data_IF_075287495778
#
_entry.id   IF_075287495778
#
_cell.length_a   1.000
_cell.length_b   1.000
_cell.length_c   1.000
_cell.angle_alpha   90.00
_cell.angle_beta   90.00
_cell.angle_gamma   90.00
#
_symmetry.space_group_name_H-M   'P 1'
#
loop_
_entity.id
_entity.type
_entity.pdbx_description
1 polymer ?
#
# COMPACT_ATOMS: atom_id res chain seq x y z
N UNK A 1 -39.55 31.44 -22.89
CA UNK A 1 -38.74 31.01 -22.64
C UNK A 1 -38.92 30.19 -21.53
N UNK A 2 -39.47 28.84 -21.45
CA UNK A 2 -39.06 28.33 -20.13
C UNK A 2 -38.91 26.48 -20.48
N UNK A 3 -38.47 25.70 -21.61
CA UNK A 3 -38.77 24.18 -22.05
C UNK A 3 -37.10 24.49 -22.05
N UNK A 4 -35.82 25.02 -22.30
CA UNK A 4 -34.77 24.78 -22.33
C UNK A 4 -33.81 24.53 -20.79
N UNK A 5 -34.40 24.70 -19.85
CA UNK A 5 -33.63 24.26 -18.56
C UNK A 5 -34.22 23.16 -17.27
N UNK A 6 -35.36 22.48 -18.34
CA UNK A 6 -35.60 21.17 -17.74
C UNK A 6 -34.47 20.60 -18.12
N UNK A 7 -33.99 20.23 -19.66
CA UNK A 7 -33.09 19.10 -20.10
C UNK A 7 -32.00 19.36 -19.62
N UNK A 8 -31.54 20.00 -19.18
CA UNK A 8 -29.94 20.25 -18.40
C UNK A 8 -29.68 19.19 -17.19
N UNK A 9 -30.97 19.86 -16.50
CA UNK A 9 -30.78 18.82 -14.78
C UNK A 9 -31.39 17.59 -14.94
N UNK A 10 -32.06 17.15 -15.56
CA UNK A 10 -31.93 15.23 -16.17
C UNK A 10 -30.83 15.01 -16.52
N UNK A 11 -29.90 15.24 -17.20
CA UNK A 11 -28.61 15.29 -17.91
C UNK A 11 -27.27 14.98 -16.53
N UNK A 12 -27.51 15.77 -15.56
CA UNK A 12 -26.69 15.86 -14.42
C UNK A 12 -26.88 15.22 -13.38
N UNK A 13 -28.73 14.79 -13.16
CA UNK A 13 -28.91 13.86 -12.63
C UNK A 13 -28.94 11.86 -12.34
N UNK A 14 -28.57 11.88 -13.94
CA UNK A 14 -28.25 10.39 -14.86
C UNK A 14 -26.69 10.16 -14.34
N UNK A 15 -25.81 11.20 -14.52
CA UNK A 15 -24.72 10.97 -14.13
C UNK A 15 -23.90 11.09 -12.46
N UNK A 16 -25.01 11.39 -11.71
CA UNK A 16 -24.26 10.71 -10.11
C UNK A 16 -25.01 9.63 -9.66
N UNK A 17 -24.90 8.77 -10.92
CA UNK A 17 -23.99 6.80 -10.79
C UNK A 17 -23.78 7.10 -9.54
N UNK A 18 -24.18 6.79 -8.03
CA UNK A 18 -23.46 6.14 -6.95
C UNK A 18 -22.70 5.44 -7.02
N UNK A 19 -21.54 5.20 -7.65
CA UNK A 19 -20.24 4.99 -7.72
C UNK A 19 -20.17 3.74 -6.39
N UNK A 20 -21.00 2.93 -6.36
CA UNK A 20 -20.88 2.24 -4.73
C UNK A 20 -19.27 1.53 -4.47
N UNK A 21 -18.59 2.31 -3.56
CA UNK A 21 -17.08 2.00 -3.41
C UNK A 21 -17.21 1.21 -2.68
N UNK A 22 -16.59 -0.17 -2.22
CA UNK A 22 -16.93 -0.92 -1.43
C UNK A 22 -15.19 -1.20 -0.69
N UNK A 23 -14.75 -0.85 0.34
CA UNK A 23 -13.49 -1.10 0.93
C UNK A 23 -13.55 -2.51 1.44
N UNK A 24 -12.41 -3.09 0.18
CA UNK A 24 -11.83 -4.80 0.67
C UNK A 24 -10.44 -4.59 1.20
N UNK A 25 -10.01 -5.54 1.90
CA UNK A 25 -9.05 -6.04 2.26
C UNK A 25 -8.45 -7.31 1.06
N UNK A 26 -7.53 -7.10 0.25
CA UNK A 26 -7.03 -7.90 -0.76
C UNK A 26 -5.64 -8.89 -0.60
N UNK A 27 -4.95 -8.08 0.33
CA UNK A 27 -3.74 -8.36 1.31
C UNK A 27 -3.56 -8.34 2.40
N UNK A 28 -3.02 -9.85 2.99
CA UNK A 28 -2.99 -9.75 4.51
C UNK A 28 -1.68 -10.55 4.90
N UNK A 29 -1.31 -10.13 5.97
CA UNK A 29 0.38 -10.68 6.17
C UNK A 29 0.71 -10.66 7.70
N UNK A 30 2.22 -11.35 7.74
CA UNK A 30 3.01 -11.03 9.02
C UNK A 30 3.99 -9.80 8.20
N UNK A 31 4.47 -9.15 9.22
CA UNK A 31 5.47 -8.51 9.17
C UNK A 31 6.75 -8.40 10.39
N UNK A 32 8.07 -8.27 10.38
CA UNK A 32 8.65 -7.89 11.77
C UNK A 32 9.69 -6.91 11.60
N UNK A 33 9.77 -5.90 12.06
CA UNK A 33 10.23 -4.17 11.72
C UNK A 33 11.40 -4.46 12.84
N UNK A 34 12.97 -4.47 12.80
CA UNK A 34 13.98 -4.35 13.63
C UNK A 34 13.88 -3.51 14.41
N UNK A 35 14.51 -3.65 15.37
CA UNK A 35 14.84 -2.70 16.63
C UNK A 35 15.88 -1.25 16.21
N UNK A 36 15.58 -0.31 16.58
CA UNK A 36 15.94 1.44 16.21
C UNK A 36 15.45 2.02 15.11
N UNK A 37 14.54 1.01 14.78
CA UNK A 37 13.88 1.97 13.26
C UNK A 37 12.31 2.37 13.79
N UNK A 38 11.77 1.58 14.59
CA UNK A 38 10.55 1.74 15.12
C UNK A 38 10.28 2.46 16.45
N UNK A 39 10.99 1.16 17.44
CA UNK A 39 10.97 0.73 18.83
C UNK A 39 12.40 0.36 18.95
N UNK A 40 12.95 0.27 20.33
CA UNK A 40 14.07 0.04 21.01
C UNK A 40 14.16 -1.53 20.66
N UNK A 41 12.99 -2.47 20.53
CA UNK A 41 12.65 -3.56 20.19
C UNK A 41 12.16 -4.45 19.07
N UNK A 42 12.58 -5.52 18.22
CA UNK A 42 12.06 -6.32 17.27
C UNK A 42 10.65 -5.96 17.72
N UNK A 43 9.81 -5.22 16.58
CA UNK A 43 7.95 -5.21 16.44
C UNK A 43 7.76 -5.81 15.40
N UNK A 44 6.74 -7.21 16.04
CA UNK A 44 6.19 -8.01 15.21
C UNK A 44 4.84 -7.89 14.87
N UNK A 45 4.12 -8.06 13.70
CA UNK A 45 2.78 -7.94 13.86
C UNK A 45 2.22 -8.69 12.11
N UNK A 46 0.78 -8.14 12.00
CA UNK A 46 0.11 -8.44 11.02
C UNK A 46 -0.11 -6.91 10.47
N UNK A 47 0.16 -7.23 8.55
CA UNK A 47 -0.04 -6.00 7.41
C UNK A 47 -1.57 -6.38 6.86
N UNK A 48 -2.14 -5.28 6.79
CA UNK A 48 -3.02 -5.24 5.41
C UNK A 48 -3.21 -4.27 5.06
N UNK A 49 -3.68 -4.38 3.52
CA UNK A 49 -3.61 -3.83 2.30
C UNK A 49 -4.95 -3.58 1.98
N UNK A 50 -5.63 -2.66 1.96
CA UNK A 50 -6.93 -2.08 1.61
C UNK A 50 -6.81 -1.33 0.46
N UNK A 51 -8.11 -1.77 -0.08
CA UNK A 51 -8.57 -1.57 -1.58
C UNK A 51 -9.96 -0.93 -1.55
N UNK A 52 -10.11 0.68 -2.62
CA UNK A 52 -11.59 0.75 -2.89
C UNK A 52 -11.60 0.23 -3.93
N UNK A 53 -13.19 -0.69 -3.97
CA UNK A 53 -13.70 -1.43 -5.38
C UNK A 53 -14.34 -0.47 -6.16
N UNK A 54 -14.66 0.29 -7.28
CA UNK A 54 -15.46 0.34 -7.59
C UNK A 54 -16.68 -0.43 -8.25
N UNK A 55 -18.02 -0.80 -7.64
CA UNK A 55 -18.89 -2.06 -7.66
C UNK A 55 -18.98 -1.53 -9.08
N UNK A 56 -18.89 -0.95 -9.98
CA UNK A 56 -19.41 -0.74 -11.47
C UNK A 56 -18.51 -1.31 -12.03
N UNK A 57 -17.18 -0.71 -12.36
CA UNK A 57 -16.21 -1.05 -13.33
C UNK A 57 -15.22 -1.84 -12.43
N UNK A 58 -15.42 -2.36 -11.60
CA UNK A 58 -14.50 -3.86 -10.72
C UNK A 58 -12.95 -3.14 -10.14
N UNK A 59 -12.93 -1.70 -11.08
CA UNK A 59 -11.81 -0.98 -10.65
C UNK A 59 -11.40 -1.27 -9.30
N UNK A 60 -9.69 -1.47 -8.99
CA UNK A 60 -9.37 -1.60 -7.37
C UNK A 60 -8.38 -0.39 -7.49
N UNK A 61 -8.76 0.69 -6.74
CA UNK A 61 -8.19 1.45 -5.67
C UNK A 61 -7.29 1.31 -4.62
N UNK A 62 -5.77 1.54 -4.71
CA UNK A 62 -5.30 0.76 -3.15
C UNK A 62 -5.60 2.46 -2.36
N UNK A 63 -6.00 1.96 -1.69
CA UNK A 63 -6.26 2.95 -0.64
C UNK A 63 -5.57 3.16 0.79
N UNK A 64 -4.90 2.47 1.69
CA UNK A 64 -4.97 2.43 2.95
C UNK A 64 -3.92 1.30 3.44
N UNK A 65 -3.00 1.38 4.25
CA UNK A 65 -1.99 0.19 4.95
C UNK A 65 -2.42 0.01 6.02
N UNK A 66 -2.84 -0.77 6.95
CA UNK A 66 -3.07 -1.44 8.61
C UNK A 66 -1.71 -1.86 8.84
N UNK A 67 -0.90 -1.49 9.92
CA UNK A 67 0.31 -2.30 10.49
C UNK A 67 -0.60 -2.40 11.73
N UNK A 68 -0.91 -3.93 12.23
CA UNK A 68 -1.53 -4.25 13.64
C UNK A 68 -0.29 -4.93 14.37
N UNK A 69 0.35 -4.47 15.88
CA UNK A 69 1.40 -4.63 16.16
C UNK A 69 1.04 -5.92 17.21
N UNK A 70 1.59 -6.87 17.52
CA UNK A 70 1.65 -7.84 18.57
C UNK A 70 1.67 -7.55 19.92
N UNK A 71 2.76 -6.58 20.04
CA UNK A 71 2.40 -5.24 21.20
C UNK A 71 2.78 -4.11 21.13
N UNK A 72 2.27 -3.32 22.49
CA UNK A 72 1.85 -1.84 22.31
C UNK A 72 3.63 -1.51 22.09
N UNK A 73 3.07 -0.23 21.21
CA UNK A 73 4.46 0.90 20.95
C UNK A 73 3.80 1.93 20.58
N UNK A 74 4.72 3.18 21.93
CA UNK A 74 4.23 4.37 22.02
C UNK A 74 3.23 4.63 22.06
N UNK A 75 1.97 3.73 22.77
CA UNK A 75 0.75 3.98 22.97
C UNK A 75 -0.23 3.60 22.06
N UNK A 76 -0.02 2.29 21.05
CA UNK A 76 -0.68 2.08 20.08
C UNK A 76 -0.29 1.01 19.92
N UNK A 77 -0.98 -0.21 19.40
CA UNK A 77 -1.24 -1.50 18.93
C UNK A 77 -1.41 -1.39 17.47
N UNK A 78 -1.82 -0.39 16.49
CA UNK A 78 -1.72 -0.48 15.76
C UNK A 78 -1.28 1.25 14.79
N UNK A 79 -1.12 0.82 13.62
CA UNK A 79 -0.92 2.36 12.44
C UNK A 79 -1.37 2.28 11.74
N UNK A 80 -2.12 3.38 10.81
CA UNK A 80 -2.78 3.59 9.31
C UNK A 80 -1.49 4.17 8.63
N UNK A 81 -1.65 3.85 7.31
CA UNK A 81 -1.04 4.92 6.56
C UNK A 81 -1.68 5.87 6.10
N UNK A 82 -0.92 7.50 6.28
CA UNK A 82 -1.33 8.90 5.72
C UNK A 82 -1.29 9.14 4.39
N UNK A 83 -0.33 8.52 3.74
CA UNK A 83 0.17 9.02 2.65
C UNK A 83 0.88 7.39 1.76
N UNK A 84 0.39 6.88 1.10
CA UNK A 84 0.82 5.79 0.57
C UNK A 84 0.69 5.40 -1.19
N UNK A 85 1.03 4.50 -1.89
CA UNK A 85 1.23 3.87 -3.71
C UNK A 85 1.57 2.80 -3.62
N UNK A 86 1.30 2.07 -3.99
CA UNK A 86 1.79 0.42 -4.58
C UNK A 86 1.76 0.53 -6.03
N UNK A 87 3.10 -0.17 -5.75
CA UNK A 87 3.06 -0.76 -7.41
C UNK A 87 3.42 -2.30 -7.72
N UNK A 88 2.45 -2.73 -8.30
CA UNK A 88 2.61 -4.31 -9.12
C UNK A 88 3.39 -4.34 -10.26
N UNK A 89 3.96 -5.58 -10.26
CA UNK A 89 5.10 -5.88 -11.46
C UNK A 89 5.00 -7.58 -11.18
N UNK A 90 5.30 -7.40 -12.54
CA UNK A 90 5.04 -8.80 -14.04
C UNK A 90 6.79 -8.80 -13.44
N UNK A 91 7.93 -10.12 -13.56
CA UNK A 91 8.74 -10.12 -13.52
C UNK A 91 9.03 -11.16 -14.90
N UNK A 92 10.66 -11.01 -15.16
CA UNK A 92 10.59 -12.03 -16.45
C UNK A 92 10.32 -13.35 -16.66
N UNK A 93 10.32 -13.75 -15.47
CA UNK A 93 10.02 -15.66 -14.53
C UNK A 93 8.80 -15.58 -14.71
N UNK A 94 7.98 -14.63 -14.70
CA UNK A 94 6.12 -14.12 -14.75
C UNK A 94 6.30 -14.53 -12.90
N UNK A 95 7.05 -14.31 -12.35
CA UNK A 95 6.91 -14.17 -10.42
C UNK A 95 5.98 -12.21 -10.87
N UNK A 96 5.01 -12.82 -9.70
CA UNK A 96 4.66 -11.27 -9.45
C UNK A 96 5.27 -10.48 -8.36
N UNK A 97 5.19 -9.26 -8.68
CA UNK A 97 6.08 -8.76 -7.65
C UNK A 97 5.31 -7.60 -6.79
N UNK A 98 4.81 -7.40 -5.77
CA UNK A 98 4.31 -6.05 -4.84
C UNK A 98 5.53 -5.09 -4.18
N UNK A 99 5.42 -3.53 -4.61
CA UNK A 99 6.72 -2.75 -3.70
C UNK A 99 5.53 -1.87 -3.96
N UNK A 100 5.31 -1.81 -2.06
CA UNK A 100 4.33 0.09 -2.05
C UNK A 100 5.38 0.91 -0.75
N UNK A 101 5.13 1.91 -1.02
CA UNK A 101 5.82 3.00 -0.18
C UNK A 101 4.59 3.88 0.66
N UNK A 102 5.39 4.22 1.72
CA UNK A 102 4.19 5.12 2.75
C UNK A 102 4.65 5.49 3.81
N UNK A 103 3.98 6.48 4.04
CA UNK A 103 4.15 6.63 5.32
C UNK A 103 3.18 6.38 6.67
N UNK A 104 3.39 6.28 7.97
CA UNK A 104 2.78 6.07 9.06
C UNK A 104 1.74 7.48 9.36
N UNK A 105 0.52 6.90 9.73
CA UNK A 105 -0.18 8.37 10.57
C UNK A 105 0.00 8.01 11.77
N UNK A 106 0.77 9.04 12.29
CA UNK A 106 1.85 8.83 13.56
C UNK A 106 2.84 9.97 14.09
N UNK A 107 3.55 9.97 14.97
CA UNK A 107 4.59 10.74 15.16
C UNK A 107 5.31 11.35 13.91
N UNK A 108 5.51 12.36 13.56
CA UNK A 108 5.73 13.28 12.09
C UNK A 108 7.64 12.40 12.04
N UNK A 109 7.28 11.73 11.04
CA UNK A 109 9.09 11.55 10.50
C UNK A 109 9.47 11.58 9.31
N UNK A 110 10.46 11.95 8.86
CA UNK A 110 11.11 12.04 7.36
C UNK A 110 11.35 11.08 6.40
N UNK A 111 11.06 10.04 6.83
CA UNK A 111 10.88 8.94 6.10
C UNK A 111 9.55 8.48 5.55
N UNK A 112 9.99 7.37 4.45
CA UNK A 112 8.75 6.45 4.15
C UNK A 112 9.10 4.56 4.42
N UNK A 113 8.14 3.61 4.57
CA UNK A 113 8.29 2.85 4.96
C UNK A 113 8.49 1.75 2.98
N UNK A 114 9.16 1.42 2.97
CA UNK A 114 8.77 1.06 1.10
C UNK A 114 9.31 -0.49 1.64
N UNK A 115 8.01 -1.48 1.85
CA UNK A 115 8.54 -2.77 1.08
C UNK A 115 8.31 -3.56 -0.18
N UNK A 116 9.74 -4.54 -0.37
CA UNK A 116 9.37 -5.00 -1.75
C UNK A 116 9.49 -6.32 -1.47
N UNK A 117 8.14 -7.04 -2.19
CA UNK A 117 8.06 -8.40 -2.18
C UNK A 117 7.64 -8.99 -3.51
N UNK A 118 8.27 -10.42 -3.79
CA UNK A 118 8.15 -11.24 -4.85
C UNK A 118 7.22 -12.50 -4.33
N UNK A 119 6.48 -12.94 -4.86
CA UNK A 119 5.99 -14.14 -5.27
C UNK A 119 7.02 -15.37 -6.17
N UNK A 120 6.80 -16.68 -5.62
CA UNK A 120 7.00 -17.71 -6.57
C UNK A 120 5.83 -17.91 -7.24
N UNK A 121 6.10 -18.38 -9.09
CA UNK A 121 5.20 -18.42 -9.75
C UNK A 121 4.24 -19.19 -9.09
N UNK A 122 3.14 -18.72 -9.58
CA UNK A 122 1.59 -19.23 -8.98
C UNK A 122 1.24 -19.80 -7.57
N UNK A 123 2.03 -18.76 -6.82
CA UNK A 123 2.01 -18.63 -5.39
C UNK A 123 1.18 -17.80 -5.01
N UNK A 124 0.40 -17.62 -3.92
CA UNK A 124 -0.79 -16.73 -3.36
C UNK A 124 -0.02 -16.06 -3.03
N UNK A 125 1.15 -16.75 -2.04
CA UNK A 125 2.49 -15.64 -0.64
C UNK A 125 3.58 -14.60 -1.58
N UNK A 126 3.21 -13.54 -1.08
CA UNK A 126 4.70 -13.32 -1.44
C UNK A 126 5.56 -12.93 -0.27
N UNK A 127 6.89 -12.95 -0.20
CA UNK A 127 7.69 -13.00 0.94
C UNK A 127 8.94 -11.69 0.43
N UNK A 128 9.61 -10.74 1.34
CA UNK A 128 10.25 -9.91 1.19
C UNK A 128 10.17 -9.11 2.21
N UNK A 129 10.87 -7.72 2.14
CA UNK A 129 12.17 -6.85 2.90
C UNK A 129 11.22 -5.51 3.24
N UNK A 130 11.28 -5.31 4.20
CA UNK A 130 10.78 -3.64 5.04
C UNK A 130 12.41 -3.06 4.92
N UNK A 131 11.97 -1.61 3.88
CA UNK A 131 13.40 -0.64 3.89
C UNK A 131 12.27 0.33 4.75
N UNK A 132 13.94 1.56 5.20
CA UNK A 132 13.46 2.83 5.54
C UNK A 132 13.85 3.46 4.80
N UNK A 133 13.21 4.49 4.23
CA UNK A 133 13.92 5.18 2.67
C UNK A 133 13.45 6.70 3.23
N UNK A 134 14.74 7.49 3.01
CA UNK A 134 14.61 9.23 3.64
C UNK A 134 14.74 10.21 1.88
N UNK A 135 13.46 9.48 1.00
CA UNK A 135 13.88 10.56 -0.19
C UNK A 135 11.72 11.31 -0.07
N UNK A 136 11.86 11.83 -0.98
CA UNK A 136 10.25 12.13 -1.98
C UNK A 136 9.72 10.66 -2.23
N UNK A 137 8.16 10.53 -2.31
CA UNK A 137 7.46 9.64 -2.95
C UNK A 137 7.90 9.65 -4.38
N UNK A 138 7.96 11.04 -5.15
CA UNK A 138 7.97 10.73 -6.51
C UNK A 138 9.12 9.63 -7.06
N UNK A 139 10.50 10.15 -6.18
CA UNK A 139 11.59 9.29 -6.36
C UNK A 139 11.70 8.15 -5.95
N UNK A 140 11.09 7.75 -5.15
CA UNK A 140 10.90 6.51 -4.95
C UNK A 140 10.59 5.44 -5.73
N UNK A 141 8.44 6.34 -5.94
CA UNK A 141 7.87 5.52 -7.43
C UNK A 141 8.54 5.28 -8.50
N UNK A 142 9.51 6.82 -8.88
CA UNK A 142 10.22 5.83 -10.04
C UNK A 142 11.39 4.92 -9.90
N UNK A 143 11.93 4.19 -8.87
CA UNK A 143 12.62 3.23 -8.63
C UNK A 143 11.80 2.53 -8.52
N UNK A 144 10.74 2.27 -8.52
CA UNK A 144 9.90 1.47 -7.69
C UNK A 144 9.62 0.76 -9.02
N UNK A 145 8.59 1.70 -10.17
CA UNK A 145 8.55 1.29 -11.49
C UNK A 145 9.02 1.05 -12.54
N UNK A 146 10.50 0.97 -12.21
CA UNK A 146 11.59 0.94 -12.98
C UNK A 146 11.38 -0.30 -13.36
N UNK A 147 11.98 -0.90 -14.92
CA UNK A 147 11.93 -2.27 -15.16
C UNK A 147 12.78 -3.46 -14.65
N UNK A 148 13.74 -3.05 -14.49
CA UNK A 148 14.61 -3.32 -12.84
C UNK A 148 15.00 -2.88 -12.00
N UNK A 149 14.05 -3.31 -11.03
CA UNK A 149 14.02 -2.71 -9.71
C UNK A 149 15.60 -3.43 -9.00
N UNK A 150 16.12 -2.04 -9.11
CA UNK A 150 17.59 -1.98 -8.20
C UNK A 150 17.58 -1.27 -6.79
N UNK A 151 17.73 -1.51 -5.59
CA UNK A 151 17.61 -0.92 -4.46
C UNK A 151 19.02 -0.76 -4.32
N UNK A 152 18.32 0.63 -4.30
CA UNK A 152 19.91 1.85 -3.84
C UNK A 152 20.41 1.02 -2.52
N UNK A 153 21.92 1.52 -2.01
CA UNK A 153 22.25 1.51 -0.84
C UNK A 153 22.27 2.55 0.14
N UNK A 154 21.57 3.03 -0.08
CA UNK A 154 21.12 3.90 1.12
C UNK A 154 19.68 3.58 1.43
N UNK A 155 19.07 2.68 1.27
CA UNK A 155 17.55 1.96 1.79
C UNK A 155 18.20 1.15 2.37
N UNK A 156 17.93 1.41 4.01
CA UNK A 156 18.35 0.80 5.14
C UNK A 156 17.16 -0.37 5.21
N UNK A 157 17.41 -1.61 4.71
CA UNK A 157 17.09 -3.11 5.43
C UNK A 157 16.64 -2.94 6.82
N UNK A 158 15.43 -2.65 7.51
CA UNK A 158 14.56 -2.66 8.81
C UNK A 158 13.81 -3.82 8.80
N UNK A 159 13.57 -4.84 8.35
CA UNK A 159 12.60 -5.80 8.56
C UNK A 159 12.39 -6.72 7.56
N UNK A 160 11.24 -7.91 7.70
CA UNK A 160 10.86 -8.81 6.83
C UNK A 160 9.15 -8.70 6.42
N UNK A 161 8.74 -8.95 5.57
CA UNK A 161 7.14 -9.51 5.31
C UNK A 161 6.91 -10.57 4.54
N UNK A 162 5.85 -10.96 4.85
CA UNK A 162 5.00 -12.26 3.77
C UNK A 162 3.68 -11.55 3.97
N UNK A 163 3.21 -11.33 2.53
CA UNK A 163 1.65 -11.03 2.14
C UNK A 163 1.29 -12.84 1.27
N UNK A 164 0.02 -12.34 1.89
CA UNK A 164 -0.88 -13.57 1.06
C UNK A 164 -1.86 -12.81 0.57
N UNK A 165 -2.30 -13.01 -1.05
CA UNK A 165 -3.44 -12.39 -1.95
C UNK A 165 -4.25 -13.05 -1.80
N UNK A 166 -6.17 -12.32 -1.01
CA UNK A 166 -7.08 -12.83 -0.68
C UNK A 166 -8.11 -13.49 -1.83
#
# INVERSE_FOLDING_TARGET
MKRALAFFLVVFLVNIGSTWASTRVDFVGRFEITAETFHKDVVPGAIQLFFEINDETAEKTFTQIKLSLDKEVKGNFFYLSKEQSLVSRINQDRSAGLATAFKLDGPPHKWYYVFVTESSRFSPRFDGTFYKVKDELANILTLLNAETLVIPEEWKNVGTVTLFSL
#
